data_IF_058755215567
#
_entry.id   IF_058755215567
#
_cell.length_a   1.000
_cell.length_b   1.000
_cell.length_c   1.000
_cell.angle_alpha   90.00
_cell.angle_beta   90.00
_cell.angle_gamma   90.00
#
_symmetry.space_group_name_H-M   'P 1'
#
loop_
_entity.id
_entity.type
_entity.pdbx_description
1 polymer ?
#
# COMPACT_ATOMS: atom_id res chain seq x y z
N UNK A 1 -39.70 7.42 12.36
CA UNK A 1 -39.43 7.12 13.40
C UNK A 1 -37.73 7.21 13.70
N UNK A 2 -37.18 8.10 14.06
CA UNK A 2 -35.86 7.73 14.33
C UNK A 2 -35.09 6.68 15.27
N UNK A 3 -34.57 5.53 14.83
CA UNK A 3 -34.32 4.77 15.64
C UNK A 3 -32.87 5.51 16.39
N UNK A 4 -32.55 5.28 17.71
CA UNK A 4 -31.20 5.91 18.22
C UNK A 4 -30.38 4.98 17.79
N UNK A 5 -29.21 5.68 17.49
CA UNK A 5 -27.70 5.07 16.60
C UNK A 5 -27.71 4.03 17.98
N UNK A 6 -27.15 2.82 17.85
CA UNK A 6 -25.94 2.30 18.43
C UNK A 6 -25.12 2.92 19.13
N UNK A 7 -24.66 2.98 20.38
CA UNK A 7 -23.09 3.77 20.71
C UNK A 7 -22.21 3.39 20.20
N UNK A 8 -21.22 4.23 19.82
CA UNK A 8 -20.38 3.72 19.48
C UNK A 8 -19.45 3.36 20.35
N UNK A 9 -18.78 1.54 19.74
CA UNK A 9 -18.14 1.08 20.95
C UNK A 9 -16.65 1.26 20.21
N UNK A 10 -15.72 2.23 20.97
CA UNK A 10 -14.37 2.38 20.87
C UNK A 10 -13.52 0.86 21.12
N UNK A 11 -12.89 0.23 20.50
CA UNK A 11 -12.22 -0.67 20.84
C UNK A 11 -10.74 -0.19 21.07
N UNK A 12 -10.65 -0.03 22.40
CA UNK A 12 -9.17 0.65 22.82
C UNK A 12 -8.13 -0.59 22.81
N UNK A 13 -8.63 -1.79 22.86
CA UNK A 13 -7.73 -3.10 22.61
C UNK A 13 -7.68 -3.66 21.30
N UNK A 14 -6.17 -3.94 21.37
CA UNK A 14 -6.13 -4.55 19.81
C UNK A 14 -6.33 -6.33 19.70
N UNK A 15 -6.51 -6.43 18.56
CA UNK A 15 -7.14 -7.96 18.44
C UNK A 15 -6.40 -8.93 17.42
N UNK A 16 -5.70 -9.53 17.46
CA UNK A 16 -4.89 -10.25 16.63
C UNK A 16 -5.60 -10.21 15.07
N UNK A 17 -4.78 -9.87 14.23
CA UNK A 17 -5.19 -10.30 12.48
C UNK A 17 -5.26 -11.46 12.21
N UNK A 18 -6.47 -12.29 12.31
CA UNK A 18 -6.09 -13.73 11.47
C UNK A 18 -5.37 -13.70 10.39
N UNK A 19 -4.10 -14.70 10.33
CA UNK A 19 -3.10 -15.39 9.35
C UNK A 19 -3.50 -15.73 8.20
N UNK A 20 -4.70 -15.84 7.66
CA UNK A 20 -5.27 -15.68 6.41
C UNK A 20 -4.40 -16.90 5.76
N UNK A 21 -4.54 -17.32 4.34
CA UNK A 21 -3.45 -17.96 3.19
C UNK A 21 -2.05 -17.10 3.62
N UNK A 22 -1.02 -16.96 4.31
CA UNK A 22 -0.08 -16.69 4.87
C UNK A 22 0.81 -16.42 3.89
N UNK A 23 1.06 -17.42 3.03
CA UNK A 23 2.83 -18.10 2.43
C UNK A 23 2.35 -16.94 1.39
N UNK A 24 1.89 -16.77 0.46
CA UNK A 24 1.79 -16.31 -0.42
C UNK A 24 1.39 -14.63 -0.21
N UNK A 25 0.68 -13.95 0.56
CA UNK A 25 0.33 -12.77 0.43
C UNK A 25 2.09 -12.51 1.04
N UNK A 26 2.24 -12.88 2.16
CA UNK A 26 3.28 -12.75 2.58
C UNK A 26 4.91 -12.41 1.70
N UNK A 27 4.92 -13.88 0.98
CA UNK A 27 5.70 -13.30 0.31
C UNK A 27 6.00 -12.54 -0.67
N UNK A 28 4.61 -11.97 -1.52
CA UNK A 28 3.76 -10.60 -1.98
C UNK A 28 4.50 -9.15 -1.12
N UNK A 29 4.96 -9.41 0.07
CA UNK A 29 5.38 -8.03 0.74
C UNK A 29 3.72 -7.98 1.62
N UNK A 30 2.96 -7.96 1.83
CA UNK A 30 1.79 -8.20 2.47
C UNK A 30 2.34 -8.04 3.87
N UNK A 31 2.13 -7.30 4.69
CA UNK A 31 2.05 -7.42 5.56
C UNK A 31 1.39 -8.05 6.54
N UNK A 32 1.97 -8.96 7.32
CA UNK A 32 1.27 -9.95 8.28
C UNK A 32 1.65 -10.02 9.75
N UNK A 33 1.14 -10.76 10.41
CA UNK A 33 1.17 -11.23 11.74
C UNK A 33 1.40 -10.21 12.52
N UNK A 34 0.21 -8.87 12.82
CA UNK A 34 -0.29 -8.21 13.63
C UNK A 34 -1.11 -8.01 14.58
N UNK A 35 -1.85 -6.95 14.89
CA UNK A 35 -3.23 -6.76 15.77
C UNK A 35 -3.58 -5.47 15.14
N UNK A 36 -4.85 -5.90 15.24
CA UNK A 36 -5.75 -4.12 15.02
C UNK A 36 -7.04 -3.65 15.91
N UNK A 37 -7.25 -2.47 15.50
CA UNK A 37 -8.08 -1.57 16.19
C UNK A 37 -8.75 -0.91 15.46
N UNK A 38 -9.82 -0.64 15.52
CA UNK A 38 -10.78 0.56 15.28
C UNK A 38 -10.97 1.42 16.34
N UNK A 39 -12.01 2.76 15.09
CA UNK A 39 -12.34 4.09 16.19
C UNK A 39 -14.21 3.42 16.39
N UNK A 40 -14.33 2.69 16.00
CA UNK A 40 -15.85 1.81 15.96
C UNK A 40 -15.95 0.60 15.59
N UNK A 41 -16.56 -0.30 15.80
CA UNK A 41 -16.96 -1.58 15.60
C UNK A 41 -18.22 -2.51 15.32
N UNK A 42 -18.92 -2.84 14.68
CA UNK A 42 -20.18 -3.41 14.75
C UNK A 42 -20.07 -5.67 14.60
N UNK A 43 -20.62 -5.98 15.07
CA UNK A 43 -20.93 -7.72 15.51
C UNK A 43 -20.68 -8.21 14.05
N UNK A 44 -19.88 -8.92 13.46
CA UNK A 44 -19.76 -9.82 12.49
C UNK A 44 -18.40 -8.49 11.14
N UNK A 45 -18.67 -7.35 11.98
CA UNK A 45 -18.01 -6.51 10.72
C UNK A 45 -17.25 -5.89 11.61
N UNK A 46 -15.88 -6.94 12.33
CA UNK A 46 -14.70 -5.78 13.36
C UNK A 46 -13.54 -5.15 12.40
N UNK A 47 -12.48 -4.70 13.00
CA UNK A 47 -11.56 -4.21 12.75
C UNK A 47 -10.54 -5.45 11.37
N UNK A 48 -10.72 -6.90 12.31
CA UNK A 48 -9.79 -7.43 11.78
C UNK A 48 -10.56 -8.07 10.84
N UNK A 49 -11.74 -7.88 9.80
CA UNK A 49 -12.16 -7.89 9.05
C UNK A 49 -11.44 -6.80 7.50
N UNK A 50 -11.47 -5.84 7.62
CA UNK A 50 -10.59 -5.21 6.81
C UNK A 50 -8.78 -5.66 6.75
N UNK A 51 -8.62 -6.99 7.78
CA UNK A 51 -7.01 -7.17 7.52
C UNK A 51 -7.04 -8.90 7.37
N UNK A 52 -7.97 -9.40 7.21
CA UNK A 52 -8.59 -10.89 6.83
C UNK A 52 -7.38 -11.28 5.66
N UNK A 53 -7.62 -10.21 4.49
CA UNK A 53 -7.17 -10.28 2.95
C UNK A 53 -8.37 -10.71 2.14
N UNK A 54 -9.65 -11.66 2.69
CA UNK A 54 -10.59 -11.23 1.58
C UNK A 54 -11.60 -10.06 1.26
N UNK A 55 -12.43 -10.10 0.46
CA UNK A 55 -13.26 -9.22 -0.01
C UNK A 55 -14.95 -9.55 0.55
N UNK A 56 -15.06 -10.68 0.72
CA UNK A 56 -16.21 -10.71 1.15
C UNK A 56 -16.92 -10.49 2.85
N UNK A 57 -15.92 -9.94 3.91
CA UNK A 57 -15.84 -9.68 5.34
C UNK A 57 -15.63 -8.19 4.86
N UNK A 58 -16.34 -7.04 6.30
CA UNK A 58 -16.25 -6.21 6.04
C UNK A 58 -15.59 -5.45 7.71
N UNK A 59 -15.27 -4.24 7.64
CA UNK A 59 -15.15 -3.38 8.78
C UNK A 59 -16.53 -2.89 8.17
N UNK A 60 -17.28 -2.22 9.78
CA UNK A 60 -17.90 -1.13 9.15
C UNK A 60 -18.16 -0.51 10.92
N UNK A 61 -17.99 1.34 10.58
CA UNK A 61 -18.41 1.91 11.49
C UNK A 61 -19.23 2.77 11.44
N UNK A 62 -20.34 2.52 12.53
CA UNK A 62 -21.87 3.61 12.36
C UNK A 62 -21.42 4.82 12.64
N UNK A 63 -20.31 5.40 13.64
CA UNK A 63 -19.27 6.46 13.48
C UNK A 63 -18.42 6.96 12.23
N UNK A 64 -18.35 8.83 12.66
CA UNK A 64 -17.23 8.85 12.35
C UNK A 64 -17.27 9.48 10.36
N UNK A 65 -18.19 8.85 9.37
CA UNK A 65 -18.46 8.80 8.44
C UNK A 65 -18.95 10.10 7.68
N UNK A 66 -20.26 10.56 8.94
CA UNK A 66 -20.67 11.65 8.55
C UNK A 66 -19.86 13.36 7.99
N UNK A 67 -20.89 14.35 7.96
CA UNK A 67 -20.21 15.52 7.82
C UNK A 67 -18.83 15.82 9.36
N UNK A 68 -17.83 16.36 9.13
CA UNK A 68 -16.76 16.60 9.78
C UNK A 68 -16.47 15.57 10.68
N UNK A 69 -16.94 13.83 10.51
CA UNK A 69 -16.39 12.96 11.19
C UNK A 69 -15.57 12.71 10.51
N UNK A 70 -14.47 11.90 11.64
CA UNK A 70 -13.60 11.07 10.78
C UNK A 70 -13.64 9.43 11.64
N UNK A 71 -13.12 8.54 11.22
CA UNK A 71 -13.19 7.29 11.45
C UNK A 71 -11.41 6.73 11.08
N UNK A 72 -11.28 5.76 12.12
CA UNK A 72 -9.70 5.40 11.56
C UNK A 72 -9.68 3.44 11.67
N UNK A 73 -8.47 2.95 10.95
CA UNK A 73 -8.05 1.50 11.69
C UNK A 73 -6.80 1.73 11.89
N UNK A 74 -6.34 1.18 12.52
CA UNK A 74 -4.90 0.96 13.32
C UNK A 74 -4.37 -0.24 12.69
N UNK A 75 -3.58 -0.66 12.65
CA UNK A 75 -2.58 -1.70 12.66
C UNK A 75 -0.99 -1.65 13.22
N UNK A 76 -0.96 -2.69 14.29
CA UNK A 76 0.48 -2.87 15.13
C UNK A 76 1.62 -4.15 14.56
N UNK A 77 2.12 -4.07 14.65
CA UNK A 77 2.88 -5.67 14.60
C UNK A 77 3.08 -6.02 15.68
N UNK A 78 3.11 -7.46 16.17
CA UNK A 78 3.34 -8.23 17.13
C UNK A 78 5.01 -8.53 17.07
N UNK A 79 5.30 -8.93 18.15
CA UNK A 79 6.56 -9.30 18.26
C UNK A 79 6.43 -11.10 18.42
N UNK A 80 7.40 -12.01 17.59
CA UNK A 80 6.72 -12.85 18.05
C UNK A 80 6.98 -13.70 19.29
N UNK A 81 6.47 -14.56 20.15
CA UNK A 81 6.62 -15.12 21.16
C UNK A 81 8.40 -15.69 21.55
N UNK A 82 9.01 -15.23 22.46
CA UNK A 82 10.25 -15.59 22.82
C UNK A 82 11.23 -14.63 22.05
N UNK A 83 10.72 -14.21 20.83
CA UNK A 83 12.09 -13.07 20.37
C UNK A 83 11.88 -11.45 20.96
N UNK A 84 13.19 -11.65 20.69
CA UNK A 84 13.80 -9.95 21.35
C UNK A 84 13.60 -9.03 19.85
N UNK A 85 13.23 -9.40 18.70
CA UNK A 85 12.61 -8.66 17.52
C UNK A 85 11.73 -7.99 17.52
N UNK A 86 12.08 -6.43 17.67
CA UNK A 86 11.20 -5.16 17.49
C UNK A 86 10.75 -5.50 15.97
N UNK A 87 9.66 -6.13 15.72
CA UNK A 87 8.86 -5.92 14.31
C UNK A 87 8.37 -4.81 13.51
N UNK A 88 9.19 -4.09 12.80
CA UNK A 88 8.80 -2.89 11.82
C UNK A 88 8.97 -3.32 10.70
N UNK A 89 8.52 -2.47 10.03
CA UNK A 89 8.43 -2.33 8.22
C UNK A 89 8.44 -0.89 7.45
N UNK A 90 9.03 -0.65 6.53
CA UNK A 90 8.83 0.45 5.93
C UNK A 90 7.33 0.66 4.73
N UNK A 91 6.57 1.34 4.32
CA UNK A 91 5.41 1.30 4.05
C UNK A 91 5.28 1.48 2.42
N UNK A 92 5.60 1.17 1.85
CA UNK A 92 5.90 1.02 -0.05
C UNK A 92 4.18 1.41 -0.46
N UNK A 93 3.13 0.47 -0.12
CA UNK A 93 2.01 0.92 -0.76
C UNK A 93 1.26 0.20 -0.14
N UNK A 94 -0.36 0.45 -0.36
CA UNK A 94 -1.50 0.33 0.26
C UNK A 94 -2.26 -0.14 -0.76
N UNK A 95 -3.76 -1.40 -0.05
CA UNK A 95 -4.65 -1.05 -0.99
C UNK A 95 -5.77 -0.95 -0.32
N UNK A 96 -6.68 -0.36 -0.71
CA UNK A 96 -8.17 -0.05 -0.41
C UNK A 96 -9.31 -1.37 -0.69
N UNK A 97 -10.20 -1.59 -0.54
CA UNK A 97 -11.24 -2.26 -1.19
C UNK A 97 -12.76 -1.88 -0.72
N UNK A 98 -13.44 -0.96 -1.45
CA UNK A 98 -14.68 -1.09 -1.50
C UNK A 98 -15.86 -1.78 -0.79
N UNK A 99 -16.84 -1.96 -0.15
CA UNK A 99 -17.34 -2.93 0.95
C UNK A 99 -18.69 -2.87 -0.37
N UNK A 100 -19.42 -4.53 0.66
CA UNK A 100 -20.93 -4.94 -0.08
C UNK A 100 -21.68 -3.85 0.17
N UNK A 101 -22.44 -3.08 0.83
CA UNK A 101 -23.40 -1.89 1.20
C UNK A 101 -23.57 -1.33 0.31
N UNK A 102 -23.30 -0.04 0.72
CA UNK A 102 -23.24 1.60 0.10
C UNK A 102 -22.36 2.09 -0.53
N UNK A 103 -22.05 2.48 -1.75
CA UNK A 103 -21.47 3.14 -1.96
C UNK A 103 -20.95 4.55 -1.20
N UNK A 104 -21.95 5.45 -1.03
CA UNK A 104 -22.38 6.22 0.26
C UNK A 104 -21.18 6.39 1.40
N UNK A 105 -20.87 5.51 1.85
CA UNK A 105 -19.94 4.83 2.96
C UNK A 105 -18.87 4.23 2.17
N UNK A 106 -18.33 4.20 1.21
CA UNK A 106 -16.89 4.20 0.62
C UNK A 106 -15.98 5.81 1.48
N UNK A 107 -14.75 4.82 1.50
CA UNK A 107 -13.56 6.26 1.83
C UNK A 107 -13.32 7.31 0.82
N UNK A 108 -13.46 8.17 0.81
CA UNK A 108 -13.18 9.23 0.07
C UNK A 108 -12.04 9.87 -0.21
N UNK A 109 -11.45 10.64 1.13
CA UNK A 109 -10.30 11.37 1.56
C UNK A 109 -9.95 10.59 3.03
N UNK A 110 -9.05 10.54 3.04
CA UNK A 110 -7.79 9.46 3.90
C UNK A 110 -6.51 10.45 4.40
N UNK A 111 -5.67 10.48 5.44
CA UNK A 111 -4.28 10.26 5.92
C UNK A 111 -3.95 8.88 6.21
N UNK A 112 -2.68 8.11 5.47
CA UNK A 112 -1.89 7.09 6.25
C UNK A 112 -0.92 7.68 7.09
N UNK A 113 -0.24 7.21 8.52
CA UNK A 113 0.29 7.18 9.19
C UNK A 113 0.83 6.50 9.64
N UNK A 114 2.13 6.34 10.30
CA UNK A 114 3.21 5.61 10.79
C UNK A 114 3.48 5.66 12.24
N UNK A 115 3.64 5.38 13.25
CA UNK A 115 4.46 5.24 14.68
C UNK A 115 5.34 4.85 14.25
N UNK A 116 6.35 5.20 14.74
CA UNK A 116 7.60 4.87 14.82
C UNK A 116 8.05 3.27 16.35
N UNK A 117 9.03 2.33 16.17
CA UNK A 117 8.81 1.56 17.64
C UNK A 117 9.61 2.69 18.79
N UNK A 118 10.33 3.68 18.35
CA UNK A 118 10.96 4.52 19.29
C UNK A 118 9.77 5.45 20.14
N UNK A 119 9.03 6.14 19.09
CA UNK A 119 7.78 6.99 19.42
C UNK A 119 6.70 5.77 20.16
N UNK A 120 6.61 4.55 19.94
CA UNK A 120 5.77 3.77 20.72
C UNK A 120 6.24 3.56 22.03
N UNK A 121 7.92 3.35 22.15
CA UNK A 121 8.11 2.64 23.34
C UNK A 121 8.14 4.37 24.50
N UNK A 122 8.39 5.28 23.84
CA UNK A 122 8.02 6.72 24.48
C UNK A 122 7.16 7.02 25.21
N UNK A 123 5.72 6.15 24.43
CA UNK A 123 4.52 6.47 24.97
C UNK A 123 4.16 8.03 24.03
N UNK A 124 4.44 8.23 23.01
CA UNK A 124 4.20 9.39 22.38
C UNK A 124 2.99 8.46 21.27
N UNK A 125 1.69 7.94 21.39
CA UNK A 125 0.83 7.36 20.73
C UNK A 125 -0.39 8.62 20.65
N UNK A 126 -0.07 9.48 20.81
CA UNK A 126 -1.14 10.89 20.21
C UNK A 126 -0.27 11.73 19.36
N UNK A 127 1.16 12.03 19.39
CA UNK A 127 1.59 13.21 18.75
C UNK A 127 2.98 12.22 18.06
N UNK A 128 2.91 11.23 17.94
CA UNK A 128 4.21 10.25 17.57
C UNK A 128 4.52 10.50 16.09
N UNK A 129 2.69 10.04 15.73
CA UNK A 129 2.34 9.72 14.01
C UNK A 129 3.14 10.80 12.98
N UNK A 130 3.20 9.65 11.97
CA UNK A 130 4.10 10.57 10.71
C UNK A 130 3.01 10.48 9.64
N UNK A 131 2.69 11.63 8.88
CA UNK A 131 1.91 11.56 7.57
C UNK A 131 2.69 10.51 6.74
N UNK A 132 2.52 9.36 6.02
CA UNK A 132 2.79 8.83 4.67
C UNK A 132 2.52 8.99 3.77
N UNK A 133 0.80 9.16 3.61
CA UNK A 133 0.26 9.25 2.37
C UNK A 133 -1.16 10.38 3.00
N UNK A 134 -1.30 11.23 1.93
CA UNK A 134 -3.03 11.77 1.62
C UNK A 134 -3.74 11.70 0.82
N UNK A 135 -4.76 10.80 0.93
CA UNK A 135 -5.58 10.99 -0.64
C UNK A 135 -6.98 11.85 -0.09
N UNK A 136 -7.70 12.35 -1.61
CA UNK A 136 -8.61 12.59 -1.39
C UNK A 136 -9.53 12.62 -2.87
N UNK A 137 -10.45 13.23 -3.22
CA UNK A 137 -11.69 13.12 -3.78
C UNK A 137 -11.30 11.24 -4.66
N UNK A 138 -10.83 10.10 -4.08
CA UNK A 138 -11.11 8.47 -4.98
C UNK A 138 -12.20 8.39 -4.10
N UNK A 139 -13.06 7.77 -5.53
CA UNK A 139 -13.87 7.49 -6.21
C UNK A 139 -13.82 5.86 -6.36
N UNK A 140 -15.03 4.94 -5.63
CA UNK A 140 -15.33 3.27 -6.20
C UNK A 140 -16.12 3.57 -7.16
N UNK A 141 -16.09 2.75 -8.17
CA UNK A 141 -17.58 2.46 -9.27
C UNK A 141 -17.87 1.36 -9.04
N UNK A 142 -17.73 0.72 -8.10
CA UNK A 142 -17.91 -0.67 -8.30
C UNK A 142 -17.59 -1.33 -6.65
N UNK A 143 -18.63 -2.49 -6.37
CA UNK A 143 -18.44 -2.91 -5.08
C UNK A 143 -17.35 -4.29 -5.24
N UNK A 144 -17.12 -4.08 -3.98
CA UNK A 144 -15.21 -4.60 -3.97
C UNK A 144 -14.46 -4.29 -4.72
N UNK A 145 -14.41 -2.91 -5.14
CA UNK A 145 -13.48 -2.44 -6.02
C UNK A 145 -11.82 -2.43 -5.49
N UNK A 146 -11.17 -3.07 -6.01
CA UNK A 146 -9.69 -2.60 -5.72
C UNK A 146 -8.88 -1.57 -6.14
N UNK A 147 -8.39 -0.71 -5.18
CA UNK A 147 -7.93 0.16 -5.40
C UNK A 147 -6.05 0.24 -4.79
N UNK A 148 -4.74 0.71 -5.51
CA UNK A 148 -3.98 0.39 -5.06
C UNK A 148 -3.25 2.05 -5.43
N UNK A 149 -2.23 2.20 -3.82
CA UNK A 149 -1.95 3.62 -3.80
C UNK A 149 0.04 2.90 -3.71
N UNK A 150 0.81 3.78 -4.45
CA UNK A 150 2.43 3.82 -4.15
C UNK A 150 2.58 4.19 -3.22
N UNK A 151 3.52 4.55 -1.64
CA UNK A 151 3.93 5.61 -0.61
C UNK A 151 4.82 6.66 -1.14
N UNK A 152 4.67 7.51 -1.73
CA UNK A 152 5.66 8.55 -1.82
C UNK A 152 5.91 8.98 -0.57
N UNK A 153 7.02 8.70 -0.28
CA UNK A 153 7.51 9.30 1.01
C UNK A 153 7.88 11.13 0.94
N UNK A 154 7.22 11.75 1.40
CA UNK A 154 7.83 13.30 1.03
C UNK A 154 8.93 13.40 1.51
N UNK A 155 10.09 13.59 0.95
CA UNK A 155 11.66 14.26 1.29
C UNK A 155 11.35 15.38 2.50
N UNK A 156 11.29 15.30 3.90
CA UNK A 156 11.78 16.17 4.30
C UNK A 156 11.55 17.12 4.07
N UNK A 157 10.19 17.87 3.45
CA UNK A 157 11.12 19.26 3.30
C UNK A 157 11.37 20.32 4.36
N UNK A 158 12.71 20.31 4.64
CA UNK A 158 13.33 21.34 5.54
C UNK A 158 12.25 22.45 5.48
N UNK A 159 11.36 22.84 6.85
CA UNK A 159 10.58 23.84 7.22
C UNK A 159 11.47 25.14 7.03
N UNK A 160 11.96 25.61 5.64
CA UNK A 160 12.57 26.75 5.51
C UNK A 160 12.81 27.52 4.70
N UNK A 161 11.44 28.34 4.03
CA UNK A 161 10.76 29.00 2.90
C UNK A 161 9.35 29.39 3.12
N UNK A 162 9.15 29.91 4.38
CA UNK A 162 8.48 30.72 4.87
C UNK A 162 8.23 31.72 5.98
N UNK A 163 9.47 32.23 6.17
CA UNK A 163 9.96 34.13 6.83
C UNK A 163 10.82 34.09 6.44
N UNK A 164 10.87 35.42 5.37
CA UNK A 164 11.83 36.42 5.14
C UNK A 164 10.94 37.22 4.52
N UNK A 165 10.51 38.38 5.57
CA UNK A 165 10.55 39.61 5.27
C UNK A 165 10.76 40.26 6.68
N UNK A 166 11.71 41.25 6.54
CA UNK A 166 12.91 42.40 7.37
C UNK A 166 13.89 41.57 8.16
N UNK A 167 14.81 42.52 7.91
CA UNK A 167 16.14 42.86 8.94
C UNK A 167 17.57 41.72 9.03
N UNK A 168 18.62 43.48 7.49
CA UNK A 168 19.82 43.56 7.96
C UNK A 168 20.46 42.83 8.74
N UNK A 169 21.98 42.70 8.80
CA UNK A 169 23.08 42.54 9.31
C UNK A 169 23.50 41.52 9.79
N UNK A 170 24.73 40.79 9.56
CA UNK A 170 26.17 40.77 10.13
C UNK A 170 26.70 39.37 10.69
N UNK A 171 27.68 38.69 10.01
CA UNK A 171 28.56 38.33 10.51
C UNK A 171 29.15 36.62 11.22
N UNK A 172 29.58 35.77 10.34
CA UNK A 172 31.13 35.16 10.13
C UNK A 172 30.98 33.74 11.71
N UNK A 173 30.74 32.87 10.55
CA UNK A 173 31.22 31.78 11.18
C UNK A 173 31.83 30.76 10.69
N UNK A 174 32.48 29.62 10.53
CA UNK A 174 32.74 28.76 10.14
C UNK A 174 31.92 27.51 10.74
N UNK A 175 31.20 26.75 10.49
CA UNK A 175 30.85 25.83 10.55
C UNK A 175 30.59 24.41 9.69
N UNK A 176 31.29 23.34 10.26
CA UNK A 176 30.96 22.14 8.92
C UNK A 176 30.02 21.70 9.14
N UNK A 177 29.27 21.83 7.82
CA UNK A 177 28.50 20.88 7.62
C UNK A 177 27.75 19.61 8.18
N UNK A 178 27.41 19.25 8.74
CA UNK A 178 26.59 17.89 8.86
C UNK A 178 26.38 17.36 8.07
N UNK A 179 26.90 16.21 6.95
CA UNK A 179 26.16 15.73 5.51
C UNK A 179 24.46 15.24 5.72
N UNK A 180 23.60 15.60 5.11
CA UNK A 180 22.56 15.10 5.13
C UNK A 180 22.61 13.72 5.51
N UNK A 181 21.83 12.82 6.21
CA UNK A 181 21.37 11.48 6.20
C UNK A 181 20.34 11.58 4.75
N UNK A 182 21.25 10.44 3.98
CA UNK A 182 20.36 9.85 3.13
C UNK A 182 19.27 9.61 3.41
N UNK A 183 17.99 9.71 2.78
CA UNK A 183 16.87 9.01 3.08
C UNK A 183 16.67 7.71 3.26
N UNK A 184 16.71 7.10 4.16
CA UNK A 184 16.60 5.55 4.20
C UNK A 184 14.84 5.56 4.78
N UNK A 185 14.36 4.60 4.55
CA UNK A 185 12.80 3.75 4.40
C UNK A 185 12.44 3.63 5.55
N UNK A 186 11.68 4.84 6.65
CA UNK A 186 11.61 4.97 7.87
C UNK A 186 11.06 3.88 7.76
N UNK A 187 11.07 3.01 8.83
CA UNK A 187 10.12 2.23 9.67
C UNK A 187 9.25 2.04 10.58
N UNK A 188 7.98 1.42 10.31
CA UNK A 188 7.08 1.84 11.37
C UNK A 188 6.63 0.65 12.38
N UNK A 189 6.41 0.70 13.07
CA UNK A 189 5.53 0.12 14.16
C UNK A 189 4.02 -0.16 14.34
N UNK A 190 3.54 1.09 13.67
CA UNK A 190 2.07 0.92 13.70
C UNK A 190 1.83 1.38 12.53
N UNK A 191 0.84 1.41 11.79
CA UNK A 191 0.05 2.14 11.12
C UNK A 191 -1.53 2.53 11.19
N UNK A 192 -2.00 3.60 10.38
CA UNK A 192 -3.54 4.22 10.89
C UNK A 192 -3.61 4.34 9.49
N UNK A 193 -4.71 4.09 9.06
CA UNK A 193 -6.17 4.84 8.18
C UNK A 193 -6.26 5.19 8.87
N UNK A 194 -6.70 6.71 8.84
CA UNK A 194 -7.38 8.13 8.99
C UNK A 194 -8.18 8.53 8.04
N UNK A 195 -9.89 8.02 7.99
CA UNK A 195 -10.41 8.26 6.81
C UNK A 195 -11.62 9.44 7.38
N UNK A 196 -11.66 10.79 6.11
CA UNK A 196 -11.92 12.20 6.74
C UNK A 196 -13.14 12.88 6.24
N UNK A 197 -13.57 11.56 5.11
CA UNK A 197 -14.24 11.52 4.45
C UNK A 197 -15.12 10.64 3.91
N UNK A 198 -16.17 10.43 3.72
CA UNK A 198 -16.51 9.66 2.98
C UNK A 198 -17.47 10.17 1.73
N UNK A 199 -17.57 9.06 0.51
CA UNK A 199 -18.10 9.44 -0.65
C UNK A 199 -19.84 10.51 -0.82
N UNK A 200 -20.11 10.27 0.66
CA UNK A 200 -21.00 10.91 0.67
C UNK A 200 -21.74 11.67 2.10
N UNK A 201 -20.33 12.28 3.07
CA UNK A 201 -21.01 12.02 4.29
C UNK A 201 -22.28 13.22 5.05
N UNK A 202 -23.01 13.38 3.84
CA UNK A 202 -24.64 14.03 4.12
C UNK A 202 -25.65 13.05 4.03
N UNK A 203 -25.34 11.74 2.78
CA UNK A 203 -26.01 10.29 3.11
C UNK A 203 -25.68 9.36 4.18
N UNK A 204 -24.67 9.46 4.23
CA UNK A 204 -24.00 8.49 5.26
C UNK A 204 -23.24 8.80 6.48
N UNK A 205 -23.70 8.16 7.83
CA UNK A 205 -23.18 8.77 8.56
C UNK A 205 -21.75 7.79 9.15
N UNK A 206 -21.37 6.40 8.36
CA UNK A 206 -20.53 5.24 8.58
C UNK A 206 -20.00 5.51 7.52
N UNK A 207 -18.86 4.77 7.73
CA UNK A 207 -18.09 4.18 7.00
C UNK A 207 -17.51 2.64 6.81
N UNK A 208 -17.44 2.00 6.01
CA UNK A 208 -17.13 0.48 5.74
C UNK A 208 -15.72 0.47 4.93
N UNK A 209 -15.54 -0.68 5.09
CA UNK A 209 -14.10 -1.53 4.09
C UNK A 209 -14.17 -2.88 4.04
N UNK A 210 -14.06 -3.44 2.99
CA UNK A 210 -13.78 -5.35 2.99
C UNK A 210 -12.23 -5.27 2.98
N UNK A 211 -11.31 -4.22 2.56
CA UNK A 211 -10.04 -4.80 2.82
C UNK A 211 -8.88 -3.36 2.89
N UNK A 212 -7.95 -3.38 3.90
CA UNK A 212 -6.88 -2.32 3.92
C UNK A 212 -5.51 -3.02 3.78
N UNK A 213 -5.25 -3.81 3.02
CA UNK A 213 -4.08 -4.46 2.49
C UNK A 213 -2.55 -3.42 2.77
N UNK A 214 -1.65 -3.56 3.22
CA UNK A 214 -0.65 -3.15 3.76
C UNK A 214 0.65 -3.53 3.32
N UNK A 215 1.62 -2.95 2.23
CA UNK A 215 2.66 -4.13 1.91
C UNK A 215 3.89 -3.23 2.01
N UNK A 216 4.87 -4.04 2.30
CA UNK A 216 6.56 -3.61 2.90
C UNK A 216 7.45 -4.00 1.94
N UNK A 217 8.28 -4.04 3.03
CA UNK A 217 9.58 -5.00 1.89
C UNK A 217 9.02 -6.58 1.88
N UNK A 218 9.57 -7.49 0.88
CA UNK A 218 9.37 -9.01 0.93
C UNK A 218 10.59 -9.34 1.92
N UNK A 219 9.91 -10.53 3.33
CA UNK A 219 10.53 -10.48 4.05
C UNK A 219 10.69 -12.64 3.57
N UNK A 220 12.07 -13.20 3.79
CA UNK A 220 13.17 -12.38 3.54
C UNK A 220 13.52 -11.41 2.23
N UNK A 221 14.36 -10.26 2.72
CA UNK A 221 14.08 -9.47 1.37
C UNK A 221 14.73 -10.11 0.05
N UNK A 222 14.61 -11.09 -0.98
CA UNK A 222 14.98 -11.76 -1.74
C UNK A 222 15.65 -10.96 -3.07
N UNK A 223 15.69 -9.67 -3.22
CA UNK A 223 16.46 -8.94 -4.18
C UNK A 223 17.18 -7.58 -3.74
N UNK A 224 17.60 -7.57 -2.20
CA UNK A 224 18.49 -6.67 -1.58
C UNK A 224 18.28 -5.53 -2.80
N UNK A 225 17.02 -5.23 -2.57
CA UNK A 225 16.61 -3.61 -3.58
C UNK A 225 17.34 -2.56 -2.63
N UNK A 226 18.38 -2.58 -2.11
CA UNK A 226 19.35 -1.45 -1.31
C UNK A 226 20.40 -0.98 -2.35
N UNK A 227 20.15 -1.24 -3.93
CA UNK A 227 20.85 -1.17 -4.74
C UNK A 227 20.19 -0.54 -6.23
N UNK A 228 19.79 -0.01 -5.92
CA UNK A 228 18.86 0.60 -6.91
C UNK A 228 19.08 2.19 -6.68
N UNK A 229 20.13 2.65 -8.16
CA UNK A 229 20.30 4.17 -7.62
C UNK A 229 19.45 5.01 -7.84
N UNK A 230 19.65 5.49 -6.38
CA UNK A 230 18.25 6.81 -6.41
C UNK A 230 18.60 8.03 -7.67
N UNK A 231 17.19 8.13 -7.91
CA UNK A 231 17.27 9.31 -9.28
C UNK A 231 18.09 10.20 -8.71
N UNK A 232 18.53 10.68 -7.37
CA UNK A 232 19.15 12.36 -7.00
C UNK A 232 20.16 12.66 -7.83
N UNK A 233 21.07 11.66 -9.06
CA UNK A 233 22.39 12.27 -9.60
C UNK A 233 22.03 12.71 -10.85
N UNK A 234 20.25 13.15 -11.47
CA UNK A 234 20.64 14.29 -12.49
C UNK A 234 20.32 15.33 -12.43
N UNK A 235 21.87 15.97 -12.12
CA UNK A 235 21.97 17.52 -12.16
C UNK A 235 21.47 17.78 -14.21
N UNK A 236 20.42 18.61 -14.36
CA UNK A 236 20.44 19.43 -15.44
C UNK A 236 20.94 18.34 -17.03
N UNK A 237 20.00 17.62 -17.15
CA UNK A 237 20.06 16.76 -18.47
C UNK A 237 18.57 16.93 -19.43
N UNK A 238 18.85 17.46 -20.15
CA UNK A 238 17.96 17.81 -20.89
C UNK A 238 16.75 17.00 -21.40
N UNK A 239 15.40 17.42 -22.10
CA UNK A 239 15.41 16.04 -22.72
C UNK A 239 14.92 14.71 -22.89
N UNK A 240 16.21 14.66 -23.68
CA UNK A 240 17.22 13.25 -24.17
C UNK A 240 17.70 12.72 -23.23
N UNK A 241 18.26 13.30 -22.14
CA UNK A 241 19.30 12.89 -21.33
C UNK A 241 18.37 12.22 -20.42
N UNK A 242 16.56 12.66 -20.21
CA UNK A 242 15.85 11.79 -19.51
C UNK A 242 14.91 10.49 -20.47
N UNK A 243 15.31 10.27 -21.55
CA UNK A 243 14.52 9.44 -22.15
C UNK A 243 15.82 8.27 -22.03
N UNK A 244 17.37 8.53 -22.40
CA UNK A 244 18.21 7.87 -22.10
C UNK A 244 18.32 7.07 -20.72
N UNK A 245 18.48 7.81 -19.81
CA UNK A 245 17.96 7.68 -18.25
C UNK A 245 16.75 6.60 -17.91
N UNK A 246 15.60 6.58 -18.73
CA UNK A 246 14.46 5.85 -18.65
C UNK A 246 15.15 4.78 -19.00
N UNK A 247 15.54 4.54 -20.59
CA UNK A 247 16.16 3.07 -21.14
C UNK A 247 17.24 2.92 -20.23
N UNK A 248 18.40 3.30 -20.01
CA UNK A 248 19.15 2.56 -19.09
C UNK A 248 18.50 1.85 -17.94
N UNK A 249 17.71 2.47 -17.16
CA UNK A 249 17.03 1.88 -16.20
C UNK A 249 16.14 0.69 -16.51
N UNK A 250 15.72 0.67 -17.96
CA UNK A 250 15.07 0.05 -18.39
C UNK A 250 15.65 -1.63 -18.87
N UNK A 251 17.40 -1.20 -19.28
CA UNK A 251 17.95 -1.62 -19.53
C UNK A 251 18.81 -3.43 -18.61
N UNK A 252 19.17 -2.24 -17.02
CA UNK A 252 19.11 -2.75 -16.35
C UNK A 252 18.18 -3.56 -15.02
N UNK A 253 16.92 -3.23 -15.89
CA UNK A 253 16.15 -4.00 -15.04
C UNK A 253 15.41 -4.85 -15.95
N UNK A 254 15.93 -4.88 -17.52
CA UNK A 254 15.44 -6.19 -18.40
C UNK A 254 16.94 -7.37 -18.00
N UNK A 255 17.70 -6.71 -17.86
CA UNK A 255 19.32 -7.70 -17.52
C UNK A 255 18.87 -8.21 -15.90
N UNK A 256 18.46 -7.79 -14.80
CA UNK A 256 18.16 -8.29 -13.76
C UNK A 256 16.74 -9.38 -13.86
N UNK A 257 15.75 -8.68 -14.27
CA UNK A 257 14.41 -9.84 -14.33
C UNK A 257 14.83 -11.09 -15.41
N UNK A 258 15.45 -10.82 -16.41
CA UNK A 258 16.00 -11.97 -17.26
C UNK A 258 16.87 -13.48 -16.80
N UNK A 259 17.74 -12.82 -15.67
CA UNK A 259 18.75 -13.65 -14.93
C UNK A 259 17.78 -14.32 -13.35
N UNK A 260 16.42 -14.18 -13.28
CA UNK A 260 15.99 -13.60 -11.97
C UNK A 260 14.03 -15.21 -12.26
N UNK A 261 13.97 -15.51 -13.23
CA UNK A 261 13.12 -16.22 -13.77
C UNK A 261 13.54 -17.18 -14.86
N UNK A 262 12.49 -18.64 -14.48
CA UNK A 262 12.88 -19.38 -15.65
C UNK A 262 11.98 -18.93 -16.60
N UNK A 263 12.14 -19.73 -17.76
CA UNK A 263 11.56 -19.76 -19.05
C UNK A 263 10.62 -19.82 -19.16
N UNK A 264 9.92 -20.52 -18.20
CA UNK A 264 8.58 -20.98 -17.98
C UNK A 264 7.82 -19.93 -17.60
N UNK A 265 8.06 -19.19 -16.32
CA UNK A 265 7.83 -18.15 -15.71
C UNK A 265 7.89 -16.65 -16.45
N UNK A 266 8.92 -16.62 -17.28
CA UNK A 266 9.37 -15.41 -17.98
C UNK A 266 7.85 -15.62 -19.71
N UNK A 267 7.34 -16.95 -19.82
CA UNK A 267 6.29 -17.04 -21.20
C UNK A 267 5.17 -16.89 -20.30
N UNK A 268 4.93 -17.59 -19.09
CA UNK A 268 3.53 -17.12 -18.56
C UNK A 268 3.31 -15.98 -18.03
N UNK A 269 4.34 -15.32 -17.59
CA UNK A 269 4.10 -13.73 -17.08
C UNK A 269 3.98 -13.31 -18.79
N UNK A 270 4.44 -13.11 -19.34
CA UNK A 270 4.59 -12.71 -21.28
C UNK A 270 3.00 -12.90 -21.55
N UNK A 271 2.25 -13.80 -21.65
CA UNK A 271 0.94 -14.66 -21.96
C UNK A 271 -0.27 -13.82 -20.72
N UNK A 272 -0.09 -13.89 -19.46
CA UNK A 272 -0.64 -12.75 -18.77
C UNK A 272 -0.92 -11.48 -19.61
N UNK A 273 0.14 -10.75 -19.59
CA UNK A 273 0.33 -9.37 -19.66
C UNK A 273 -0.29 -8.85 -21.13
N UNK A 274 0.31 -10.21 -21.90
CA UNK A 274 -0.40 -9.93 -23.39
C UNK A 274 -1.89 -9.51 -23.60
N UNK A 275 -2.78 -10.62 -22.74
CA UNK A 275 -3.98 -10.97 -22.22
C UNK A 275 -4.57 -9.77 -21.95
N UNK A 276 -3.78 -9.31 -20.46
CA UNK A 276 -4.24 -7.75 -19.85
C UNK A 276 -4.44 -6.85 -21.10
N UNK A 277 -3.09 -6.57 -21.95
CA UNK A 277 -2.66 -5.38 -22.94
C UNK A 277 -3.77 -5.53 -23.55
N UNK A 278 -4.23 -6.42 -24.19
CA UNK A 278 -4.58 -7.11 -25.82
C UNK A 278 -6.07 -7.10 -25.35
N UNK A 279 -6.70 -7.32 -24.03
CA UNK A 279 -8.15 -7.64 -23.68
C UNK A 279 -8.57 -6.22 -22.62
N UNK A 280 -8.16 -5.08 -22.38
CA UNK A 280 -8.44 -4.44 -21.25
C UNK A 280 -8.84 -4.42 -20.18
N UNK A 281 -10.54 -4.40 -21.39
CA UNK A 281 -11.74 -4.86 -20.79
C UNK A 281 -12.31 -6.28 -20.24
N UNK A 282 -11.33 -7.52 -20.61
CA UNK A 282 -11.89 -8.87 -20.12
C UNK A 282 -11.84 -8.87 -18.91
N UNK A 283 -12.67 -8.78 -17.73
CA UNK A 283 -12.72 -9.43 -16.83
C UNK A 283 -12.15 -10.71 -16.46
N UNK A 284 -11.80 -11.67 -16.59
CA UNK A 284 -11.26 -12.78 -16.74
C UNK A 284 -9.62 -12.59 -17.24
N UNK A 285 -8.98 -11.59 -17.55
CA UNK A 285 -7.44 -11.41 -17.51
C UNK A 285 -7.21 -10.21 -16.20
N UNK A 286 -7.98 -9.84 -15.78
CA UNK A 286 -7.87 -9.15 -14.44
C UNK A 286 -8.12 -9.93 -13.38
N UNK A 287 -8.51 -11.06 -13.67
CA UNK A 287 -8.51 -11.90 -11.71
C UNK A 287 -7.90 -12.90 -12.54
N UNK A 288 -6.89 -13.42 -12.08
CA UNK A 288 -5.82 -14.60 -11.96
C UNK A 288 -6.58 -15.53 -10.58
N UNK A 289 -7.19 -17.29 -10.97
CA UNK A 289 -5.91 -17.87 -10.15
C UNK A 289 -5.13 -18.48 -9.74
N UNK A 290 -4.87 -18.01 -8.23
CA UNK A 290 -3.22 -18.46 -7.76
C UNK A 290 -2.99 -19.83 -8.35
N UNK A 291 -3.95 -20.63 -8.63
CA UNK A 291 -3.75 -22.27 -8.43
C UNK A 291 -3.38 -22.47 -10.22
N UNK A 292 -3.90 -21.38 -11.00
CA UNK A 292 -3.14 -21.14 -12.46
C UNK A 292 -1.92 -20.84 -12.87
N UNK A 293 -1.85 -19.83 -12.08
CA UNK A 293 -0.71 -18.94 -12.15
C UNK A 293 0.67 -19.37 -10.57
N UNK A 294 0.62 -21.22 -10.38
CA UNK A 294 1.63 -21.15 -9.30
C UNK A 294 2.87 -21.33 -9.61
N UNK A 295 3.66 -21.66 -10.78
CA UNK A 295 4.97 -21.30 -11.12
C UNK A 295 4.97 -19.58 -10.98
N UNK A 296 4.53 -18.38 -11.13
CA UNK A 296 4.58 -17.48 -10.79
C UNK A 296 3.98 -16.96 -9.11
N UNK A 297 2.98 -17.77 -8.63
CA UNK A 297 2.88 -17.41 -7.16
C UNK A 297 3.85 -18.36 -6.42
N UNK A 298 4.66 -18.86 -7.04
CA UNK A 298 5.59 -20.07 -5.55
C UNK A 298 7.07 -18.93 -5.87
N UNK A 299 7.15 -17.93 -6.92
CA UNK A 299 8.28 -17.61 -6.66
C UNK A 299 8.39 -16.19 -6.37
N UNK A 300 9.35 -15.57 -5.17
CA UNK A 300 9.29 -14.40 -4.61
C UNK A 300 9.43 -13.27 -5.64
N UNK A 301 10.49 -13.69 -6.80
CA UNK A 301 10.68 -12.30 -7.98
C UNK A 301 10.07 -12.27 -8.97
N UNK A 302 9.12 -13.58 -9.21
CA UNK A 302 7.40 -13.38 -10.25
C UNK A 302 6.26 -12.71 -9.30
N UNK A 303 6.36 -12.86 -7.82
CA UNK A 303 5.41 -12.30 -6.82
C UNK A 303 5.75 -10.59 -7.46
N UNK A 304 7.17 -10.27 -6.81
CA UNK A 304 7.48 -8.81 -7.37
C UNK A 304 6.78 -8.38 -8.22
N UNK A 305 7.04 -8.80 -9.91
CA UNK A 305 6.75 -8.34 -10.95
C UNK A 305 5.00 -8.42 -10.97
N UNK A 306 4.49 -9.04 -10.33
CA UNK A 306 2.73 -9.05 -10.47
C UNK A 306 2.62 -7.72 -9.91
N UNK A 307 3.02 -7.89 -8.70
CA UNK A 307 2.69 -6.59 -7.95
C UNK A 307 3.12 -5.18 -8.88
N UNK A 308 4.22 -5.04 -9.36
CA UNK A 308 4.58 -4.35 -9.90
C UNK A 308 3.70 -3.96 -11.12
N UNK A 309 3.37 -4.91 -12.05
CA UNK A 309 2.19 -4.53 -13.01
C UNK A 309 0.49 -3.70 -12.54
N UNK A 310 0.21 -3.92 -11.07
CA UNK A 310 -1.20 -4.13 -10.38
C UNK A 310 -1.72 -5.11 -10.06
N UNK A 311 -1.13 -6.59 -10.38
CA UNK A 311 -1.82 -7.52 -9.74
C UNK A 311 -1.76 -7.63 -7.88
N UNK A 312 -2.63 -7.97 -7.04
CA UNK A 312 -2.48 -7.68 -5.51
C UNK A 312 -3.15 -9.53 -5.31
N UNK A 313 -2.75 -9.99 -4.76
CA UNK A 313 -3.24 -11.21 -3.84
C UNK A 313 -4.34 -10.74 -2.82
N UNK A 314 -5.25 -11.53 -3.64
CA UNK A 314 -6.98 -11.35 -2.77
C UNK A 314 -7.56 -12.36 -2.81
N UNK A 315 -8.15 -12.90 -1.64
CA UNK A 315 -8.99 -14.29 -1.13
C UNK A 315 -10.64 -13.55 -1.02
N UNK A 316 -10.72 -14.48 -2.38
CA UNK A 316 -12.37 -14.49 -3.18
C UNK A 316 -13.08 -15.87 -2.91
N UNK A 317 -14.43 -15.98 -3.20
CA UNK A 317 -15.30 -17.00 -3.29
C UNK A 317 -14.58 -18.05 -2.42
N UNK A 318 -14.49 -18.38 -1.40
CA UNK A 318 -14.07 -19.45 -0.24
C UNK A 318 -12.10 -19.14 -0.20
N UNK A 319 -11.20 -20.27 0.57
CA UNK A 319 -10.65 -19.90 0.78
C UNK A 319 -9.77 -19.75 -0.92
N UNK A 320 -10.30 -19.61 -1.85
CA UNK A 320 -9.27 -19.33 -2.90
C UNK A 320 -8.75 -18.21 -3.46
N UNK A 321 -6.98 -18.13 -3.26
CA UNK A 321 -6.31 -17.13 -3.41
C UNK A 321 -6.48 -16.70 -4.82
N UNK A 322 -6.69 -15.13 -5.31
CA UNK A 322 -6.73 -14.56 -6.76
C UNK A 322 -5.81 -13.67 -6.63
N UNK A 323 -5.36 -13.36 -7.83
CA UNK A 323 -4.53 -12.38 -8.28
C UNK A 323 -5.32 -11.17 -9.28
N UNK A 324 -6.20 -9.99 -8.18
CA UNK A 324 -6.62 -9.65 -8.90
C UNK A 324 -6.02 -7.83 -9.54
N UNK A 325 -6.09 -7.37 -10.40
CA UNK A 325 -5.56 -6.45 -11.40
C UNK A 325 -6.40 -4.87 -10.74
N UNK A 326 -5.19 -4.30 -10.45
CA UNK A 326 -5.76 -2.82 -9.71
C UNK A 326 -6.76 -2.06 -11.15
N UNK A 327 -8.02 -1.18 -10.69
CA UNK A 327 -8.97 -0.72 -11.49
C UNK A 327 -7.89 0.27 -12.06
N UNK A 328 -8.19 0.78 -13.47
CA UNK A 328 -8.22 1.84 -14.12
C UNK A 328 -6.84 1.73 -15.10
N UNK A 329 -6.57 2.62 -16.30
CA UNK A 329 -5.76 2.39 -17.26
C UNK A 329 -4.19 1.85 -17.25
N UNK A 330 -4.25 2.18 -15.99
CA UNK A 330 -2.29 2.52 -15.38
C UNK A 330 -1.61 1.43 -15.51
N UNK A 331 -2.84 0.52 -14.85
CA UNK A 331 -2.11 -1.25 -14.87
C UNK A 331 -2.00 -2.02 -16.53
N UNK A 332 -2.78 -1.62 -17.40
CA UNK A 332 -3.05 -1.88 -18.36
C UNK A 332 -1.68 -1.58 -19.31
N UNK A 333 -1.31 -0.17 -19.77
CA UNK A 333 0.04 0.51 -19.34
C UNK A 333 0.89 -0.05 -19.16
N UNK A 334 1.40 -0.50 -18.05
CA UNK A 334 2.36 -1.45 -17.14
C UNK A 334 2.30 -2.35 -18.16
N UNK A 335 1.23 -3.47 -17.96
CA UNK A 335 1.10 -4.78 -18.65
C UNK A 335 2.01 -4.47 -19.99
N UNK A 336 1.65 -3.88 -20.37
CA UNK A 336 2.19 -3.58 -22.06
C UNK A 336 3.55 -2.83 -21.98
N UNK A 337 3.70 -2.21 -21.14
CA UNK A 337 5.46 -1.81 -21.28
C UNK A 337 5.88 -3.47 -20.60
N UNK A 338 5.92 -4.56 -19.82
CA UNK A 338 6.56 -5.45 -19.50
C UNK A 338 6.53 -5.85 -20.84
N UNK A 339 5.31 -6.53 -21.74
CA UNK A 339 5.81 -7.30 -23.06
C UNK A 339 6.40 -7.11 -23.86
N UNK A 340 6.47 -5.36 -24.04
CA UNK A 340 7.89 -5.17 -24.95
C UNK A 340 9.07 -4.95 -24.33
N UNK A 341 8.92 -5.68 -23.13
CA UNK A 341 10.53 -5.53 -22.09
C UNK A 341 10.83 -6.86 -22.53
N UNK A 342 9.88 -7.50 -21.80
CA UNK A 342 10.44 -9.34 -21.92
C UNK A 342 10.25 -9.96 -23.54
N UNK A 343 9.45 -9.31 -23.88
CA UNK A 343 9.18 -9.98 -25.32
C UNK A 343 9.74 -9.50 -26.24
N UNK A 344 10.87 -8.74 -26.29
CA UNK A 344 12.17 -8.89 -26.75
C UNK A 344 13.19 -9.53 -26.83
N UNK A 345 13.27 -10.26 -25.91
CA UNK A 345 14.29 -10.91 -25.01
C UNK A 345 14.14 -12.59 -24.90
N UNK A 346 12.73 -13.06 -25.75
CA UNK A 346 12.50 -14.14 -26.06
C UNK A 346 12.34 -14.46 -27.48
#
# INVERSE_FOLDING_TARGET
>A
MWRPLPMRQEHDEYVDVPSGPTSVCARAGRLMGGACRASGENSGEEAVNAFDGGVLTKWLDFGGGGLGGSAWLEFRFMDPEGASAQTSSPLLSYDIVSANDSPERDPRDWVVEGLSLQDEQAGNLTDGWQVLDVRKEVTFTDRHQLRSFACTFPHKASSSAQQQQAGSLAAGGEHAMPSPPALAHAHWRRFRLRITSTADPAAANSVQLAAWNLFGLPQPDPLNLTLLPSCSSLGAAGESGLEACQQAAHQVIQAKLACLLTTQQVELLLKVMANVANHPEDPRYRRLRASKVLSLASSPEALVLLLATGFRPLVSDGPALFFVLEAGEHAVHRAACIVKVLGSSV
#
